data_IF_013866288617
#
_entry.id   IF_013866288617
#
_cell.length_a   1.000
_cell.length_b   1.000
_cell.length_c   1.000
_cell.angle_alpha   90.00
_cell.angle_beta   90.00
_cell.angle_gamma   90.00
#
_symmetry.space_group_name_H-M   'P 1'
#
loop_
_entity.id
_entity.type
_entity.pdbx_description
1 polymer ?
#
# COMPACT_ATOMS: atom_id res chain seq x y z
N UNK A 1 -27.81 1.81 -15.52
CA UNK A 1 -26.79 1.09 -15.69
C UNK A 1 -25.62 2.42 -14.73
N UNK A 2 -25.95 3.61 -14.77
CA UNK A 2 -25.14 4.64 -14.21
C UNK A 2 -25.17 4.90 -12.34
N UNK A 3 -26.21 4.45 -11.70
CA UNK A 3 -26.42 4.02 -10.75
C UNK A 3 -25.42 2.94 -9.98
N UNK A 4 -25.77 2.07 -10.59
CA UNK A 4 -24.60 0.59 -10.99
C UNK A 4 -23.21 0.90 -10.26
N UNK A 5 -22.62 1.78 -11.14
CA UNK A 5 -21.42 1.86 -11.10
C UNK A 5 -20.64 2.75 -9.95
N UNK A 6 -21.45 3.47 -9.06
CA UNK A 6 -21.09 4.46 -8.17
C UNK A 6 -20.88 6.10 -8.74
N UNK A 7 -20.44 6.57 -7.65
CA UNK A 7 -19.88 8.29 -8.01
C UNK A 7 -18.27 8.16 -8.44
N UNK A 8 -17.81 8.49 -9.69
CA UNK A 8 -17.12 8.89 -9.81
C UNK A 8 -16.19 9.60 -8.75
N UNK A 9 -15.31 8.77 -8.42
CA UNK A 9 -14.15 9.56 -7.37
C UNK A 9 -13.81 10.91 -7.09
N UNK A 10 -13.44 11.86 -6.47
CA UNK A 10 -13.02 12.95 -6.62
C UNK A 10 -11.88 13.08 -6.52
N UNK A 11 -10.71 14.32 -6.63
CA UNK A 11 -9.34 14.27 -6.89
C UNK A 11 -8.90 14.28 -4.90
N UNK A 12 -10.15 14.99 -3.95
CA UNK A 12 -9.71 15.06 -2.62
C UNK A 12 -10.18 13.81 -1.74
N UNK A 13 -9.49 13.10 -1.28
CA UNK A 13 -9.34 12.44 -0.63
C UNK A 13 -9.72 12.24 1.26
N UNK A 14 -10.57 11.82 1.62
CA UNK A 14 -10.75 11.60 2.80
C UNK A 14 -10.16 10.03 3.31
N UNK A 15 -9.20 10.23 4.21
CA UNK A 15 -8.67 9.10 4.51
C UNK A 15 -8.12 9.17 6.42
N UNK A 16 -8.23 8.24 7.14
CA UNK A 16 -7.40 8.66 8.47
C UNK A 16 -5.95 8.12 8.11
N UNK A 17 -4.97 8.82 9.02
CA UNK A 17 -3.82 8.05 9.21
C UNK A 17 -4.06 6.82 9.50
N UNK A 18 -2.58 6.15 10.22
CA UNK A 18 -2.14 4.51 10.72
C UNK A 18 -2.43 5.47 12.11
N UNK A 19 -3.71 4.52 12.61
CA UNK A 19 -3.82 4.65 14.04
C UNK A 19 -2.38 3.75 15.26
N UNK A 20 -2.31 4.69 16.04
CA UNK A 20 -1.16 4.42 16.94
C UNK A 20 -1.25 3.18 17.74
N UNK A 21 -1.98 2.52 17.89
CA UNK A 21 -2.80 1.43 18.22
C UNK A 21 -3.01 0.48 17.53
N UNK A 22 -3.64 0.79 16.11
CA UNK A 22 -3.81 -0.04 14.81
C UNK A 22 -3.45 -0.93 14.90
N UNK A 23 -3.80 -2.21 14.37
CA UNK A 23 -3.39 -3.59 13.90
C UNK A 23 -2.32 -3.31 12.57
N UNK A 24 -2.74 -2.41 11.99
CA UNK A 24 -1.93 -2.61 10.95
C UNK A 24 -0.19 -1.45 11.03
N UNK A 25 -0.66 -0.78 12.05
CA UNK A 25 1.05 -0.36 12.71
C UNK A 25 2.55 -1.15 12.38
N UNK A 26 3.05 -1.24 11.69
CA UNK A 26 4.65 -2.09 11.94
C UNK A 26 5.67 -1.27 12.60
N UNK A 27 5.48 -0.10 12.87
CA UNK A 27 6.46 0.64 13.73
C UNK A 27 7.36 1.66 13.54
N UNK A 28 7.22 1.37 11.78
CA UNK A 28 7.89 2.28 11.12
C UNK A 28 7.06 3.85 11.39
N UNK A 29 8.11 5.06 11.18
CA UNK A 29 7.80 6.53 12.14
C UNK A 29 6.40 7.14 11.24
N UNK A 30 6.61 6.95 9.56
CA UNK A 30 5.54 7.83 8.84
C UNK A 30 4.90 6.85 7.58
N UNK A 31 4.80 5.21 8.17
CA UNK A 31 4.01 4.36 7.66
C UNK A 31 2.12 5.17 7.36
N UNK A 32 2.24 5.32 5.94
CA UNK A 32 1.17 5.23 5.29
C UNK A 32 -0.27 4.65 5.47
N UNK A 33 -1.07 4.71 5.45
CA UNK A 33 -2.71 3.81 5.44
C UNK A 33 -2.56 3.07 4.29
N UNK A 34 -2.82 1.62 4.40
CA UNK A 34 -2.72 0.59 3.14
C UNK A 34 -4.19 0.70 1.95
N UNK A 35 -5.14 1.40 2.98
CA UNK A 35 -6.09 2.10 2.30
C UNK A 35 -6.04 3.09 0.71
N UNK A 36 -5.31 3.94 1.19
CA UNK A 36 -4.68 5.24 0.13
C UNK A 36 -4.18 4.49 -0.84
N UNK A 37 -2.92 3.35 -0.53
CA UNK A 37 -2.03 2.54 -1.50
C UNK A 37 -3.06 1.68 -2.41
N UNK A 38 -3.94 1.11 -1.46
CA UNK A 38 -5.18 0.05 -2.53
C UNK A 38 -5.77 0.87 -3.95
N UNK A 39 -6.18 1.51 -3.27
CA UNK A 39 -6.80 2.54 -3.99
C UNK A 39 -6.18 3.03 -5.56
N UNK A 40 -4.73 3.59 -5.07
CA UNK A 40 -3.60 4.13 -5.72
C UNK A 40 -3.44 2.84 -7.08
N UNK A 41 -3.09 1.30 -6.34
CA UNK A 41 -2.85 0.35 -7.30
C UNK A 41 -3.78 -0.23 -8.07
N UNK A 42 -4.97 -0.24 -7.46
CA UNK A 42 -6.33 -0.44 -8.37
C UNK A 42 -6.49 0.21 -9.18
N UNK A 43 -6.47 1.35 -9.30
CA UNK A 43 -7.09 2.72 -10.56
C UNK A 43 -5.78 2.46 -11.55
N UNK A 44 -4.60 2.66 -10.83
CA UNK A 44 -3.20 2.68 -12.13
C UNK A 44 -2.42 1.40 -12.16
N UNK A 45 -3.01 0.10 -12.41
CA UNK A 45 -2.58 -0.64 -12.15
C UNK A 45 -3.88 -2.08 -12.69
N UNK A 46 -3.29 -3.13 -13.35
CA UNK A 46 -4.22 -4.56 -13.53
C UNK A 46 -3.44 -5.67 -12.56
N UNK A 47 -4.00 -6.30 -12.58
CA UNK A 47 -4.05 -7.66 -12.12
C UNK A 47 -2.31 -8.29 -12.83
N UNK A 48 -1.47 -8.91 -12.55
CA UNK A 48 -0.25 -9.40 -13.19
C UNK A 48 0.84 -8.68 -13.21
N UNK A 49 0.32 -7.10 -13.09
CA UNK A 49 1.54 -5.90 -13.66
C UNK A 49 2.23 -5.60 -12.39
N UNK A 50 3.40 -5.13 -12.38
CA UNK A 50 4.63 -4.97 -11.78
C UNK A 50 4.45 -3.23 -11.53
N UNK A 51 4.17 -3.27 -9.74
CA UNK A 51 4.26 -1.68 -9.12
C UNK A 51 5.55 -1.66 -8.80
N UNK A 52 6.24 -0.37 -8.82
CA UNK A 52 7.26 -0.01 -8.24
C UNK A 52 7.35 1.54 -6.80
N UNK A 53 8.05 1.18 -6.05
CA UNK A 53 8.31 2.14 -4.82
C UNK A 53 9.57 2.20 -4.60
N UNK A 54 10.20 3.38 -4.87
CA UNK A 54 11.70 3.37 -4.66
C UNK A 54 11.91 4.24 -3.23
N UNK A 55 10.97 4.46 -2.36
CA UNK A 55 10.84 5.06 -1.08
C UNK A 55 9.94 4.39 0.32
N UNK A 56 9.95 2.68 -0.31
CA UNK A 56 9.18 1.98 0.59
C UNK A 56 8.63 2.44 1.98
N UNK A 57 9.81 2.48 2.78
CA UNK A 57 9.83 2.49 4.18
C UNK A 57 8.98 1.23 4.23
N UNK A 58 7.80 1.40 5.50
CA UNK A 58 6.93 0.67 5.69
C UNK A 58 6.43 -0.81 4.98
N UNK A 59 6.97 -0.62 3.91
CA UNK A 59 6.28 -1.72 2.54
C UNK A 59 4.36 -0.86 2.56
N UNK A 60 3.86 -0.46 2.36
CA UNK A 60 2.24 -0.11 2.77
C UNK A 60 2.45 -0.15 1.02
N UNK A 61 2.98 -0.04 -0.45
CA UNK A 61 2.25 -0.01 -1.67
C UNK A 61 2.42 -1.83 -2.03
N UNK A 62 3.11 -2.11 -1.12
CA UNK A 62 3.76 -3.65 -1.16
C UNK A 62 2.61 -4.58 -0.62
N UNK A 63 2.22 -4.01 0.59
CA UNK A 63 0.80 -4.91 0.85
C UNK A 63 -0.16 -4.67 -0.09
N UNK A 64 -0.59 -3.56 -0.71
CA UNK A 64 -1.28 -3.20 -1.29
C UNK A 64 -1.46 -4.19 -2.71
N UNK A 65 -0.25 -4.00 -3.36
CA UNK A 65 -0.04 -4.99 -4.49
C UNK A 65 -0.27 -6.51 -4.62
N UNK A 66 -0.03 -6.93 -3.09
CA UNK A 66 -0.03 -8.39 -3.40
C UNK A 66 -1.74 -8.56 -2.64
N UNK A 67 -2.24 -7.94 -1.86
CA UNK A 67 -3.80 -8.17 -1.55
C UNK A 67 -4.36 -8.13 -3.06
N UNK A 68 -3.80 -6.94 -3.76
CA UNK A 68 -4.59 -6.95 -5.33
C UNK A 68 -3.77 -7.91 -6.40
N UNK A 69 -3.22 -9.11 -6.29
CA UNK A 69 -2.60 -9.43 -6.84
C UNK A 69 -1.62 -9.15 -7.65
N UNK A 70 -0.89 -7.62 -7.66
CA UNK A 70 0.41 -7.06 -8.47
C UNK A 70 1.44 -7.82 -7.88
N UNK A 71 2.92 -7.59 -8.64
CA UNK A 71 4.29 -8.12 -8.43
C UNK A 71 4.61 -6.45 -7.79
N UNK A 72 5.29 -6.03 -7.19
CA UNK A 72 6.08 -5.51 -6.36
C UNK A 72 7.57 -5.15 -6.30
N UNK A 73 8.45 -4.31 -6.35
CA UNK A 73 9.65 -3.90 -6.30
C UNK A 73 9.48 -2.62 -5.39
N UNK A 74 9.76 -3.15 -4.22
CA UNK A 74 10.10 -1.88 -3.04
C UNK A 74 11.75 -1.87 -2.77
N UNK A 75 11.71 -0.77 -2.59
CA UNK A 75 13.35 -0.28 -2.45
C UNK A 75 13.52 1.07 -0.98
N UNK A 76 14.26 1.00 -0.59
CA UNK A 76 14.51 1.91 0.61
C UNK A 76 16.07 1.63 0.96
N UNK A 77 16.29 3.06 1.81
CA UNK A 77 18.31 3.16 1.62
C UNK A 77 18.14 2.77 3.72
N UNK A 78 17.16 2.29 4.33
CA UNK A 78 17.27 1.69 5.44
C UNK A 78 17.06 0.43 5.85
N UNK A 79 18.65 0.06 6.48
CA UNK A 79 18.38 -1.69 6.98
C UNK A 79 17.19 -2.20 7.34
N UNK A 80 16.88 -0.83 8.50
CA UNK A 80 15.40 -1.15 9.33
C UNK A 80 14.08 -0.93 8.51
N UNK A 81 14.26 0.05 7.62
CA UNK A 81 12.89 -0.07 6.88
C UNK A 81 12.76 -1.13 5.97
N UNK A 82 14.00 -2.00 5.83
CA UNK A 82 14.20 -3.31 5.13
C UNK A 82 13.56 -4.12 5.64
N UNK A 83 13.97 -4.45 7.07
CA UNK A 83 13.57 -5.59 8.04
C UNK A 83 12.31 -5.63 8.39
N UNK A 84 11.81 -4.25 8.33
CA UNK A 84 9.73 -4.08 9.07
C UNK A 84 9.44 -4.53 7.35
N UNK A 85 9.52 -4.47 6.27
CA UNK A 85 9.11 -4.61 5.04
C UNK A 85 9.41 -6.09 4.94
N UNK A 86 10.29 -7.21 5.13
CA UNK A 86 10.46 -8.01 5.43
C UNK A 86 9.78 -8.73 6.43
N UNK A 87 9.67 -8.29 7.51
CA UNK A 87 8.64 -8.78 8.30
C UNK A 87 6.95 -8.96 8.46
N UNK A 88 6.72 -7.30 7.58
CA UNK A 88 5.66 -7.30 7.15
C UNK A 88 5.06 -8.18 5.62
N UNK A 89 5.75 -7.97 4.86
CA UNK A 89 5.30 -9.19 3.71
C UNK A 89 5.37 -10.76 3.73
N UNK A 90 6.28 -10.78 4.81
CA UNK A 90 6.49 -12.58 4.53
C UNK A 90 5.11 -13.31 4.27
N UNK A 91 4.14 -12.44 4.59
CA UNK A 91 3.11 -13.50 4.75
C UNK A 91 3.03 -13.50 2.78
N UNK A 92 2.97 -12.67 2.06
CA UNK A 92 2.93 -12.62 0.62
C UNK A 92 4.19 -13.31 -0.04
N UNK A 93 5.42 -13.35 0.19
CA UNK A 93 6.91 -14.46 0.10
C UNK A 93 6.66 -16.06 0.27
#
# INVERSE_FOLDING_TARGET
EKAARGKTPTDVWWQTIVSPTGKEKTGYPTQKPVAIARRIVRVHSRPGDLVIDPFAGSGTLGQAAAELGRDAILIDDSAAAIAIMQRRLGAWM
#
